data_IF_766781147797
#
_entry.id   IF_766781147797
#
_cell.length_a   1.000
_cell.length_b   1.000
_cell.length_c   1.000
_cell.angle_alpha   90.00
_cell.angle_beta   90.00
_cell.angle_gamma   90.00
#
_symmetry.space_group_name_H-M   'P 1'
#
loop_
_entity.id
_entity.type
_entity.pdbx_description
1 polymer ?
#
# COMPACT_ATOMS: atom_id res chain seq x y z
N UNK A 1 -55.97 -23.37 -50.87
CA UNK A 1 -57.63 -24.62 -50.10
C UNK A 1 -56.25 -25.41 -49.23
N UNK A 2 -56.43 -26.50 -48.40
CA UNK A 2 -57.59 -26.30 -47.38
C UNK A 2 -57.26 -26.93 -45.78
N UNK A 3 -57.07 -26.05 -45.22
CA UNK A 3 -57.12 -26.84 -43.48
C UNK A 3 -58.41 -27.64 -42.98
N UNK A 4 -58.44 -28.11 -41.70
CA UNK A 4 -57.14 -28.40 -40.79
C UNK A 4 -57.22 -30.03 -40.99
N UNK A 5 -57.59 -30.80 -39.02
CA UNK A 5 -57.20 -31.88 -38.40
C UNK A 5 -58.42 -33.09 -38.23
N UNK A 6 -57.68 -33.50 -36.90
CA UNK A 6 -57.34 -33.60 -35.92
C UNK A 6 -56.08 -34.40 -35.58
N UNK A 7 -56.18 -35.20 -34.24
CA UNK A 7 -56.47 -35.02 -32.64
C UNK A 7 -55.74 -36.00 -32.10
N UNK A 8 -55.40 -35.78 -30.18
CA UNK A 8 -55.64 -36.40 -28.85
C UNK A 8 -54.24 -37.11 -28.73
N UNK A 9 -53.93 -37.81 -27.57
CA UNK A 9 -54.39 -37.16 -26.54
C UNK A 9 -53.01 -37.64 -25.36
N UNK A 10 -53.20 -36.71 -24.33
CA UNK A 10 -52.21 -37.73 -22.59
C UNK A 10 -52.81 -36.58 -21.43
N UNK A 11 -53.22 -37.06 -20.58
CA UNK A 11 -54.11 -36.34 -19.07
C UNK A 11 -52.92 -36.65 -18.01
N UNK A 12 -52.94 -35.98 -17.29
CA UNK A 12 -52.43 -36.82 -15.40
C UNK A 12 -52.93 -35.51 -14.76
N UNK A 13 -53.33 -35.68 -13.58
CA UNK A 13 -54.56 -34.60 -12.79
C UNK A 13 -53.75 -34.21 -11.21
N UNK A 14 -54.30 -32.91 -10.82
CA UNK A 14 -54.03 -32.39 -9.82
C UNK A 14 -54.60 -32.77 -8.35
N UNK A 15 -53.84 -32.90 -7.15
CA UNK A 15 -54.71 -33.62 -6.51
C UNK A 15 -54.90 -32.82 -5.19
N UNK A 16 -55.68 -32.81 -4.53
CA UNK A 16 -55.71 -31.98 -2.98
C UNK A 16 -55.27 -31.80 -2.08
N UNK A 17 -54.46 -30.75 -1.38
CA UNK A 17 -54.84 -29.98 -0.05
C UNK A 17 -53.91 -31.31 0.87
N UNK A 18 -53.82 -30.44 2.13
CA UNK A 18 -53.74 -30.45 3.72
C UNK A 18 -52.74 -29.69 4.33
N UNK A 19 -53.57 -29.09 5.31
CA UNK A 19 -52.67 -28.18 5.90
C UNK A 19 -51.77 -28.34 7.50
N UNK A 20 -50.77 -28.11 8.24
CA UNK A 20 -50.15 -27.76 9.24
C UNK A 20 -49.32 -27.11 9.72
N UNK A 21 -49.49 -26.93 10.81
CA UNK A 21 -49.15 -25.89 11.79
C UNK A 21 -47.79 -24.98 11.85
N UNK A 22 -47.55 -24.14 11.76
CA UNK A 22 -45.99 -22.87 11.89
C UNK A 22 -45.81 -23.05 13.41
N UNK A 23 -44.68 -24.27 13.82
CA UNK A 23 -43.74 -23.81 14.53
C UNK A 23 -42.90 -22.96 15.37
N UNK A 24 -43.14 -22.00 16.00
CA UNK A 24 -42.17 -20.87 16.08
C UNK A 24 -41.12 -21.10 16.59
N UNK A 25 -40.05 -20.77 15.87
CA UNK A 25 -38.60 -21.02 15.80
C UNK A 25 -37.61 -19.40 15.45
N UNK A 26 -37.03 -19.59 17.04
CA UNK A 26 -35.84 -19.11 17.41
C UNK A 26 -35.39 -17.46 16.56
N UNK A 27 -35.77 -16.41 16.96
CA UNK A 27 -35.03 -15.12 17.26
C UNK A 27 -33.54 -15.40 17.68
N UNK A 28 -33.15 -15.91 16.34
CA UNK A 28 -31.19 -15.92 16.05
C UNK A 28 -31.07 -14.68 15.72
N UNK A 29 -30.94 -13.82 16.83
CA UNK A 29 -30.14 -13.02 17.32
C UNK A 29 -28.65 -13.09 17.38
N UNK A 30 -27.75 -13.62 15.78
CA UNK A 30 -26.36 -13.97 16.34
C UNK A 30 -25.73 -12.37 16.09
N UNK A 31 -25.09 -12.14 17.65
CA UNK A 31 -24.26 -11.43 17.61
C UNK A 31 -22.94 -11.29 17.44
N UNK A 32 -23.18 -11.29 16.25
CA UNK A 32 -22.14 -11.14 15.37
C UNK A 32 -21.01 -9.82 15.61
N UNK A 33 -19.98 -9.75 16.18
CA UNK A 33 -19.42 -8.66 16.67
C UNK A 33 -18.76 -7.65 15.72
N UNK A 34 -18.88 -6.53 15.31
CA UNK A 34 -18.96 -5.52 14.65
C UNK A 34 -18.18 -5.99 13.19
N UNK A 35 -18.77 -5.94 12.35
CA UNK A 35 -17.78 -6.68 11.26
C UNK A 35 -16.44 -5.73 10.63
N UNK A 36 -15.35 -5.76 10.51
CA UNK A 36 -14.62 -5.06 10.52
C UNK A 36 -14.58 -4.17 9.72
N UNK A 37 -14.60 -3.28 9.37
CA UNK A 37 -14.74 -1.90 7.92
C UNK A 37 -13.77 -1.87 7.24
N UNK A 38 -14.33 -3.13 6.14
CA UNK A 38 -12.92 -3.93 5.47
C UNK A 38 -12.59 -3.06 4.18
N UNK A 39 -14.01 -2.51 3.67
CA UNK A 39 -14.11 -2.08 2.52
C UNK A 39 -12.84 -0.65 2.31
N UNK A 40 -13.13 0.26 2.99
CA UNK A 40 -11.90 1.77 3.28
C UNK A 40 -10.35 0.91 3.06
N UNK A 41 -10.16 0.38 3.84
CA UNK A 41 -8.74 0.15 4.19
C UNK A 41 -7.92 -1.21 2.66
N UNK A 42 -9.05 -1.22 1.86
CA UNK A 42 -8.81 -1.92 0.51
C UNK A 42 -8.79 -1.08 -0.59
N UNK A 43 -9.86 -0.19 -0.34
CA UNK A 43 -9.64 1.13 -1.63
C UNK A 43 -7.85 1.80 -1.24
N UNK A 44 -8.00 2.40 -0.21
CA UNK A 44 -6.75 3.31 0.26
C UNK A 44 -5.37 2.44 -0.32
N UNK A 45 -5.26 0.92 0.06
CA UNK A 45 -4.07 0.14 -0.11
C UNK A 45 -4.23 -0.24 -1.89
N UNK A 46 -4.90 -0.10 -2.85
CA UNK A 46 -4.89 0.08 -3.98
C UNK A 46 -4.38 0.72 -4.71
N UNK A 47 -4.92 2.18 -3.98
CA UNK A 47 -4.93 3.46 -4.60
C UNK A 47 -3.14 3.52 -4.61
N UNK A 48 -2.56 3.27 -3.11
CA UNK A 48 -1.03 3.57 -2.72
C UNK A 48 -0.18 2.79 -3.53
N UNK A 49 -0.92 1.52 -4.13
CA UNK A 49 0.26 0.53 -4.71
C UNK A 49 0.05 1.17 -6.02
N UNK A 50 -1.53 1.47 -6.47
CA UNK A 50 -1.39 2.30 -7.90
C UNK A 50 -0.18 3.20 -7.96
N UNK A 51 -0.43 4.49 -7.01
CA UNK A 51 0.41 5.50 -7.23
C UNK A 51 1.98 5.23 -7.03
N UNK A 52 2.67 4.02 -6.18
CA UNK A 52 3.86 3.35 -6.28
C UNK A 52 4.32 3.17 -7.47
N UNK A 53 3.41 1.97 -8.07
CA UNK A 53 3.73 1.30 -9.69
C UNK A 53 3.90 2.51 -10.78
N UNK A 54 2.82 3.55 -11.03
CA UNK A 54 2.66 4.54 -11.79
C UNK A 54 4.11 5.42 -11.61
N UNK A 55 4.36 5.86 -10.41
CA UNK A 55 5.28 7.03 -10.06
C UNK A 55 6.90 6.68 -10.14
N UNK A 56 6.99 5.31 -10.14
CA UNK A 56 8.09 4.43 -10.61
C UNK A 56 7.98 4.22 -12.16
N UNK A 57 6.96 3.61 -13.23
CA UNK A 57 7.10 3.94 -14.71
C UNK A 57 7.24 5.07 -14.99
N UNK A 58 6.32 6.10 -14.74
CA UNK A 58 6.92 7.29 -14.88
C UNK A 58 8.49 7.75 -14.68
N UNK A 59 9.59 7.52 -13.36
CA UNK A 59 10.45 7.79 -13.60
C UNK A 59 11.41 7.03 -14.41
N UNK A 60 11.20 5.47 -14.72
CA UNK A 60 11.83 4.54 -15.62
C UNK A 60 11.42 4.87 -16.73
N UNK A 61 10.61 6.01 -16.78
CA UNK A 61 9.89 6.14 -18.86
C UNK A 61 10.70 7.79 -19.27
N UNK A 62 11.17 8.40 -17.82
CA UNK A 62 11.85 9.75 -18.07
C UNK A 62 13.32 9.47 -18.32
N UNK A 63 13.66 8.22 -17.46
CA UNK A 63 15.29 8.18 -17.75
C UNK A 63 15.56 7.67 -18.83
N UNK A 64 14.64 6.46 -19.48
CA UNK A 64 15.27 6.26 -20.89
C UNK A 64 15.01 6.71 -22.41
N UNK A 65 14.00 7.38 -21.96
CA UNK A 65 13.76 9.05 -22.88
C UNK A 65 14.67 9.42 -23.27
N UNK A 66 15.71 10.10 -21.78
CA UNK A 66 16.88 10.59 -22.02
C UNK A 66 17.75 10.35 -22.59
N UNK A 67 18.08 8.55 -22.32
CA UNK A 67 18.95 8.35 -22.44
C UNK A 67 18.40 7.69 -23.95
N UNK A 68 17.50 7.46 -24.66
CA UNK A 68 17.15 7.44 -25.84
C UNK A 68 17.23 8.11 -27.12
N UNK A 69 17.13 9.78 -26.51
CA UNK A 69 16.96 10.82 -27.23
C UNK A 69 18.33 11.16 -26.91
N UNK A 70 19.43 11.33 -25.74
CA UNK A 70 20.72 11.66 -25.81
C UNK A 70 21.71 10.54 -27.10
N UNK A 71 21.13 9.25 -26.90
CA UNK A 71 21.56 7.92 -28.14
C UNK A 71 21.32 8.89 -29.35
N UNK A 72 20.20 9.07 -29.72
CA UNK A 72 19.80 9.34 -30.73
C UNK A 72 20.39 10.61 -31.60
N UNK A 73 20.44 11.43 -30.76
CA UNK A 73 21.26 13.21 -30.91
C UNK A 73 23.24 12.78 -30.86
N UNK A 74 23.49 11.86 -30.11
CA UNK A 74 24.86 11.64 -30.50
C UNK A 74 25.01 10.83 -31.29
N UNK A 75 24.26 10.05 -31.85
CA UNK A 75 24.45 9.05 -33.15
C UNK A 75 24.28 10.18 -34.26
N UNK A 76 23.30 11.01 -34.39
CA UNK A 76 23.39 12.35 -35.67
C UNK A 76 24.22 12.92 -36.06
N UNK A 77 25.33 13.47 -34.93
CA UNK A 77 26.50 14.06 -34.76
C UNK A 77 27.55 13.10 -34.94
N UNK A 78 27.72 11.95 -34.54
CA UNK A 78 29.15 10.97 -34.66
C UNK A 78 28.72 10.30 -36.33
N UNK A 79 27.90 10.03 -36.75
CA UNK A 79 27.72 8.99 -37.79
C UNK A 79 27.16 9.54 -39.07
N UNK A 80 27.64 9.67 -40.01
CA UNK A 80 26.71 10.45 -40.91
C UNK A 80 26.17 9.63 -42.04
N UNK A 81 25.98 8.35 -41.19
CA UNK A 81 24.92 7.85 -42.10
C UNK A 81 23.47 7.86 -41.42
N UNK A 82 23.83 8.02 -40.45
CA UNK A 82 22.41 7.79 -39.39
C UNK A 82 21.86 9.42 -39.65
N UNK A 83 22.69 10.68 -39.96
CA UNK A 83 22.73 12.07 -40.33
C UNK A 83 21.73 11.54 -41.68
N UNK A 84 21.51 10.76 -42.33
CA UNK A 84 20.58 11.05 -43.41
C UNK A 84 19.54 10.33 -42.92
N UNK A 85 19.26 9.52 -41.69
CA UNK A 85 17.77 9.00 -41.74
C UNK A 85 16.99 9.86 -41.16
N UNK A 86 15.64 9.41 -41.69
CA UNK A 86 14.42 10.09 -41.03
C UNK A 86 14.00 10.66 -39.80
N UNK A 87 13.87 11.61 -39.59
CA UNK A 87 13.13 11.87 -38.18
C UNK A 87 12.16 11.26 -37.51
N UNK A 88 11.13 10.54 -38.15
CA UNK A 88 10.02 9.57 -37.75
C UNK A 88 10.76 8.30 -37.04
N UNK A 89 12.34 7.96 -37.72
CA UNK A 89 12.58 6.70 -37.22
C UNK A 89 13.47 7.10 -36.00
N UNK A 90 14.11 8.17 -35.25
CA UNK A 90 14.81 8.80 -34.23
C UNK A 90 13.63 9.02 -33.30
N UNK A 91 12.30 9.34 -33.86
CA UNK A 91 11.25 9.64 -32.73
C UNK A 91 10.92 8.06 -32.35
N UNK A 92 10.73 6.71 -33.18
CA UNK A 92 10.28 5.77 -33.02
C UNK A 92 11.55 5.23 -31.79
N UNK A 93 12.60 5.25 -32.13
CA UNK A 93 13.87 4.69 -31.35
C UNK A 93 14.00 5.50 -30.30
N UNK A 94 13.45 6.72 -29.96
CA UNK A 94 13.06 7.11 -28.94
C UNK A 94 12.18 6.86 -27.91
N UNK A 95 10.89 6.81 -28.54
CA UNK A 95 9.67 6.27 -27.88
C UNK A 95 9.73 4.96 -27.51
N UNK A 96 10.62 4.15 -28.16
CA UNK A 96 10.55 2.93 -27.91
C UNK A 96 11.45 2.63 -26.60
N UNK A 97 12.49 3.48 -26.54
CA UNK A 97 12.88 3.59 -25.39
C UNK A 97 12.12 4.11 -24.34
N UNK A 98 10.97 5.16 -24.33
CA UNK A 98 10.54 5.70 -23.35
C UNK A 98 9.52 4.36 -22.91
N UNK A 99 8.94 3.54 -23.71
CA UNK A 99 8.57 2.57 -23.43
C UNK A 99 8.48 1.35 -22.79
N UNK A 100 9.96 0.99 -23.03
CA UNK A 100 10.62 0.04 -22.43
C UNK A 100 10.95 0.31 -20.65
N UNK A 101 11.43 1.84 -20.78
CA UNK A 101 11.56 2.02 -19.33
C UNK A 101 10.61 2.74 -19.39
N UNK A 102 8.90 2.37 -19.25
CA UNK A 102 8.32 2.97 -18.49
C UNK A 102 7.50 1.14 -17.89
N UNK A 103 7.50 0.07 -19.38
CA UNK A 103 7.72 -1.29 -18.22
C UNK A 103 8.62 -1.34 -17.33
N UNK A 104 9.76 -2.08 -17.07
CA UNK A 104 11.12 -2.03 -16.36
C UNK A 104 10.76 -0.94 -15.34
N UNK A 105 10.14 0.15 -15.26
CA UNK A 105 9.78 1.22 -14.19
C UNK A 105 8.54 0.59 -13.20
N UNK A 106 7.58 -0.08 -14.00
CA UNK A 106 6.76 -0.63 -13.42
C UNK A 106 7.06 -2.06 -12.66
N UNK A 107 7.88 -2.90 -13.51
CA UNK A 107 8.28 -3.84 -13.06
C UNK A 107 9.29 -3.95 -11.43
N UNK A 108 10.05 -2.82 -11.52
CA UNK A 108 10.82 -3.04 -10.40
C UNK A 108 10.34 -2.55 -9.24
N UNK A 109 9.11 -1.83 -9.32
CA UNK A 109 7.92 -1.92 -8.17
C UNK A 109 7.85 -3.13 -7.39
N UNK A 110 7.10 -4.00 -8.25
CA UNK A 110 6.73 -5.05 -7.84
C UNK A 110 7.57 -5.96 -7.37
N UNK A 111 9.00 -5.94 -7.67
CA UNK A 111 9.83 -6.75 -7.27
C UNK A 111 10.23 -6.03 -5.97
N UNK A 112 10.40 -4.84 -5.84
CA UNK A 112 10.93 -3.62 -4.93
C UNK A 112 10.28 -3.95 -3.72
N UNK A 113 8.70 -4.33 -3.25
CA UNK A 113 8.20 -4.62 -2.61
C UNK A 113 7.98 -5.97 -2.33
N UNK A 114 8.02 -6.87 -2.20
CA UNK A 114 8.20 -8.40 -2.39
C UNK A 114 9.20 -8.13 -1.05
N UNK A 115 10.94 -7.42 -1.79
CA UNK A 115 11.76 -7.45 -1.32
C UNK A 115 11.86 -6.84 -0.57
N UNK A 116 11.33 -5.90 -0.27
CA UNK A 116 11.28 -4.47 1.04
C UNK A 116 10.50 -5.49 2.22
N UNK A 117 9.33 -5.79 2.23
CA UNK A 117 8.97 -6.86 3.28
C UNK A 117 9.42 -7.81 3.78
N UNK A 118 10.02 -8.91 2.47
CA UNK A 118 10.54 -9.71 3.10
C UNK A 118 12.69 -9.39 3.54
N UNK A 119 13.03 -8.10 3.88
CA UNK A 119 14.23 -7.41 3.99
C UNK A 119 13.92 -6.62 5.91
N UNK A 120 12.97 -6.38 5.44
CA UNK A 120 12.05 -5.34 6.58
C UNK A 120 12.11 -6.87 8.26
N UNK A 121 11.33 -7.76 7.58
CA UNK A 121 10.76 -8.67 7.97
C UNK A 121 12.11 -9.56 8.57
N UNK A 122 12.81 -9.94 7.81
CA UNK A 122 14.47 -10.39 8.19
C UNK A 122 15.10 -9.62 8.81
N UNK A 123 15.14 -8.64 8.75
CA UNK A 123 16.15 -7.54 9.65
C UNK A 123 15.36 -7.34 11.11
N UNK A 124 14.26 -7.02 11.20
CA UNK A 124 13.43 -7.32 12.61
C UNK A 124 13.91 -8.51 13.05
N UNK A 125 13.83 -9.52 12.88
CA UNK A 125 13.60 -10.94 13.16
C UNK A 125 15.28 -10.71 13.33
N UNK A 126 16.56 -10.47 12.47
CA UNK A 126 18.16 -10.68 12.93
C UNK A 126 18.09 -9.47 14.55
N UNK A 127 17.94 -8.44 14.54
CA UNK A 127 17.36 -7.30 15.56
C UNK A 127 17.22 -7.82 16.78
N UNK A 128 15.96 -8.64 16.54
CA UNK A 128 15.71 -9.75 17.90
C UNK A 128 16.75 -10.78 17.94
N UNK A 129 16.78 -11.61 17.18
CA UNK A 129 18.22 -12.40 17.77
C UNK A 129 19.06 -12.35 18.18
N UNK A 130 19.65 -11.12 17.79
CA UNK A 130 20.80 -10.16 18.35
C UNK A 130 20.84 -9.44 19.79
N UNK A 131 19.02 -9.40 19.88
CA UNK A 131 18.65 -8.83 21.52
C UNK A 131 18.54 -9.78 22.23
N UNK A 132 17.72 -11.46 22.15
CA UNK A 132 17.83 -12.01 22.59
C UNK A 132 18.66 -13.02 23.04
N UNK A 133 19.63 -13.08 21.74
CA UNK A 133 21.06 -13.83 22.20
C UNK A 133 22.22 -13.05 23.27
N UNK A 134 21.59 -11.56 23.17
CA UNK A 134 22.48 -10.75 24.16
C UNK A 134 22.00 -10.78 25.95
N UNK A 135 20.97 -11.41 25.99
CA UNK A 135 20.32 -11.67 26.64
C UNK A 135 20.15 -13.77 27.31
N UNK A 136 20.69 -13.94 26.06
CA UNK A 136 21.04 -15.57 26.79
C UNK A 136 19.75 -16.37 26.48
N UNK A 137 18.97 -16.15 25.59
CA UNK A 137 17.22 -16.30 25.40
C UNK A 137 17.73 -16.89 23.96
N UNK A 138 16.63 -18.01 24.33
CA UNK A 138 16.28 -18.77 22.63
C UNK A 138 15.88 -18.41 21.81
N UNK A 139 16.07 -17.78 20.94
CA UNK A 139 15.18 -16.77 20.09
C UNK A 139 14.46 -18.00 19.31
N UNK A 140 12.98 -17.96 19.92
CA UNK A 140 11.59 -18.74 19.63
C UNK A 140 10.94 -18.03 18.52
N UNK A 141 10.20 -18.08 17.57
CA UNK A 141 9.36 -17.36 17.32
C UNK A 141 8.05 -16.60 18.44
N UNK A 142 7.55 -17.18 19.09
CA UNK A 142 6.67 -16.47 20.58
C UNK A 142 8.03 -15.35 21.24
N UNK A 143 8.63 -15.80 21.37
CA UNK A 143 9.94 -14.92 21.92
C UNK A 143 10.41 -13.93 21.17
N UNK A 144 10.29 -14.32 19.69
CA UNK A 144 10.61 -12.65 18.71
C UNK A 144 9.26 -11.88 18.83
N UNK A 145 7.86 -12.55 18.77
CA UNK A 145 6.90 -11.68 18.86
C UNK A 145 6.59 -10.93 20.15
N UNK A 146 7.21 -11.36 21.38
CA UNK A 146 6.91 -10.60 22.81
C UNK A 146 8.31 -10.19 22.59
N UNK A 147 9.17 -9.69 21.75
CA UNK A 147 10.19 -8.66 22.12
C UNK A 147 9.91 -7.38 20.87
N UNK A 148 9.13 -8.10 19.99
CA UNK A 148 8.17 -7.07 19.02
C UNK A 148 7.40 -6.41 19.89
N UNK A 149 6.68 -6.56 20.56
CA UNK A 149 5.76 -5.96 21.76
C UNK A 149 6.18 -5.42 22.92
N UNK A 150 7.20 -6.00 23.58
CA UNK A 150 8.08 -4.85 24.15
C UNK A 150 8.76 -3.94 23.91
N UNK A 151 9.22 -3.82 23.02
CA UNK A 151 10.23 -3.16 21.86
C UNK A 151 9.01 -2.06 21.17
N UNK A 152 7.73 -2.27 21.03
CA UNK A 152 7.14 -0.93 20.68
C UNK A 152 6.36 -0.50 21.75
N UNK A 153 6.33 -1.26 22.36
CA UNK A 153 5.93 -0.46 24.11
C UNK A 153 6.67 0.53 24.45
N UNK A 154 8.01 0.12 24.28
CA UNK A 154 9.03 1.25 24.74
C UNK A 154 9.25 2.01 24.22
N UNK A 155 9.12 2.25 22.59
CA UNK A 155 8.77 3.18 21.85
C UNK A 155 7.92 3.95 21.98
N UNK A 156 6.68 3.45 22.30
CA UNK A 156 5.49 4.28 23.02
C UNK A 156 6.12 5.38 24.08
N UNK A 157 6.36 4.88 25.01
CA UNK A 157 6.97 5.60 26.35
C UNK A 157 7.81 6.40 25.90
N UNK A 158 9.43 5.94 25.20
CA UNK A 158 9.95 7.14 24.78
C UNK A 158 9.48 8.96 24.20
N UNK A 159 8.52 8.12 23.42
CA UNK A 159 7.96 9.58 22.68
C UNK A 159 6.90 10.25 23.82
N UNK A 160 6.52 9.44 24.55
CA UNK A 160 5.52 10.50 25.41
C UNK A 160 6.34 10.93 26.14
N UNK A 161 7.15 10.12 26.90
CA UNK A 161 8.62 10.88 28.17
C UNK A 161 8.70 12.09 27.07
N UNK A 162 9.48 11.90 25.85
CA UNK A 162 10.35 13.18 24.76
C UNK A 162 8.80 13.97 24.55
N UNK A 163 7.67 14.06 24.35
CA UNK A 163 6.89 14.89 24.34
C UNK A 163 6.26 16.12 25.89
N UNK A 164 6.06 14.96 26.52
CA UNK A 164 6.01 15.31 28.25
C UNK A 164 7.83 16.42 28.22
N UNK A 165 8.35 16.25 28.07
CA UNK A 165 9.78 16.70 28.40
C UNK A 165 9.50 18.34 27.58
N UNK A 166 9.56 17.77 26.28
CA UNK A 166 9.17 19.23 25.36
C UNK A 166 7.91 20.05 25.95
N UNK A 167 7.02 19.85 26.37
CA UNK A 167 5.89 20.36 27.06
C UNK A 167 6.41 21.59 28.06
N UNK A 168 7.27 20.54 29.19
CA UNK A 168 7.69 21.26 30.56
C UNK A 168 8.90 22.05 29.87
N UNK A 169 9.62 21.70 29.14
CA UNK A 169 10.63 23.35 28.55
C UNK A 169 10.45 24.69 27.69
N UNK A 170 8.62 23.98 27.31
CA UNK A 170 8.20 25.35 26.35
C UNK A 170 7.45 26.41 27.66
N UNK A 171 6.83 25.68 28.68
CA UNK A 171 5.88 26.19 30.20
C UNK A 171 7.58 27.09 30.82
N UNK A 172 8.22 25.80 31.03
CA UNK A 172 9.45 27.06 31.67
C UNK A 172 9.88 28.08 31.20
N UNK A 173 9.92 28.29 29.76
CA UNK A 173 10.21 29.18 28.49
C UNK A 173 9.66 30.27 28.62
N UNK A 174 8.12 30.02 29.03
CA UNK A 174 7.20 30.85 28.63
C UNK A 174 6.89 31.83 30.39
N UNK A 175 7.25 31.03 31.55
CA UNK A 175 7.38 31.31 32.61
C UNK A 175 9.45 32.66 32.53
N UNK A 176 9.91 31.68 32.16
CA UNK A 176 11.31 32.85 32.18
C UNK A 176 11.27 33.77 31.54
N UNK A 177 10.36 33.55 30.18
CA UNK A 177 10.18 35.06 29.23
C UNK A 177 9.12 35.63 29.75
N UNK A 178 8.60 35.83 30.22
CA UNK A 178 7.39 36.80 30.53
C UNK A 178 7.62 37.19 32.18
N UNK A 179 8.51 36.58 33.05
CA UNK A 179 9.32 37.28 34.20
C UNK A 179 10.19 38.36 33.65
N UNK A 180 11.06 37.91 32.47
CA UNK A 180 12.13 38.60 32.49
C UNK A 180 11.61 39.94 31.34
N UNK A 181 10.18 39.68 30.91
CA UNK A 181 9.69 40.84 30.33
C UNK A 181 9.07 42.19 31.04
N UNK A 182 8.00 41.45 32.30
CA UNK A 182 8.05 42.23 33.38
C UNK A 182 8.98 42.70 34.23
N UNK A 183 9.45 42.33 34.60
CA UNK A 183 11.05 43.23 34.87
C UNK A 183 11.46 44.00 34.60
N UNK A 184 11.65 44.16 33.26
CA UNK A 184 11.85 44.84 32.31
C UNK A 184 10.66 46.62 32.12
N UNK A 185 9.73 45.65 32.53
CA UNK A 185 8.53 47.16 32.67
C UNK A 185 8.61 47.76 33.81
N UNK A 186 9.68 47.37 34.98
CA UNK A 186 9.12 48.45 36.44
C UNK A 186 10.45 49.01 36.32
N UNK A 187 10.76 49.00 35.46
CA UNK A 187 12.14 49.82 35.00
C UNK A 187 12.55 51.18 33.95
N UNK A 188 11.05 51.19 33.83
CA UNK A 188 10.93 52.38 32.57
C UNK A 188 9.63 53.65 33.73
#
# INVERSE_FOLDING_TARGET
>A
MSEPPPSDSASAQSGSASGSESPLSALSTSSLGSAPKRIRHRENQIESAYELQRNAAIKGALIYTALGASTCFMAHHLFPGFRRQTLALKGFLTSGATIFGFVVGADTVLLSHESQQRSEENMVRSRARAELGKKGIVASEKEIERWKEEYIQNKLEERRKRREHLLNSIDSGSDSSSAAQDDKRRLQ
#
